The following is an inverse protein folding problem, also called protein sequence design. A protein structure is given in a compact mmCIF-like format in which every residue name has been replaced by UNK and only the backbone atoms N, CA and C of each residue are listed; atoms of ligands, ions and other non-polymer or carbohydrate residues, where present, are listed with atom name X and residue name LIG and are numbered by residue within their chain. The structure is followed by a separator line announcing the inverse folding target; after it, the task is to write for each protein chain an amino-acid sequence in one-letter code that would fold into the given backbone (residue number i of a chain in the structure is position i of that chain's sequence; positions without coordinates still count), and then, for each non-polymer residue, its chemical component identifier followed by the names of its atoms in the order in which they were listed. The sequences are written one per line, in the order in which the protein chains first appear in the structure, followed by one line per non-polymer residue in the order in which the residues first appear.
data_IF_963089960068
#
_entry.id   IF_963089960068
#
_cell.length_a   1.000
_cell.length_b   1.000
_cell.length_c   1.000
_cell.angle_alpha   90.00
_cell.angle_beta   90.00
_cell.angle_gamma   90.00
#
_symmetry.space_group_name_H-M   'P 1'
#
loop_
_entity.id
_entity.type
_entity.pdbx_description
1 polymer ?
#
# COMPACT_ATOMS: atom_id res chain seq x y z
N UNK A 1 -11.28 13.42 -1.49
CA UNK A 1 -10.15 12.82 -0.22
C UNK A 1 -11.28 12.22 0.94
N UNK A 2 -10.36 11.22 0.73
CA UNK A 2 -11.59 10.15 1.59
C UNK A 2 -11.41 9.97 3.42
N UNK A 3 -12.62 9.84 4.00
CA UNK A 3 -12.54 10.02 5.11
C UNK A 3 -12.21 9.01 6.02
N UNK A 4 -11.52 8.89 7.05
CA UNK A 4 -10.40 7.55 7.46
C UNK A 4 -11.56 7.25 8.60
N UNK A 5 -12.73 7.66 8.59
CA UNK A 5 -13.77 7.19 9.74
C UNK A 5 -14.46 5.62 9.44
N UNK A 6 -13.97 5.21 8.33
CA UNK A 6 -14.49 3.73 8.15
C UNK A 6 -13.63 3.01 8.01
N UNK A 7 -12.82 2.56 9.36
CA UNK A 7 -11.56 1.27 9.16
C UNK A 7 -11.72 0.22 8.15
N UNK A 8 -12.96 -0.78 7.78
CA UNK A 8 -12.86 -1.39 7.16
C UNK A 8 -13.02 -1.00 5.81
N UNK A 9 -13.79 0.23 4.99
CA UNK A 9 -13.77 0.58 4.28
C UNK A 9 -12.30 1.06 3.51
N UNK A 10 -11.36 1.48 4.46
CA UNK A 10 -9.94 2.08 4.56
C UNK A 10 -9.05 0.64 4.63
N UNK A 11 -9.36 -0.69 4.91
CA UNK A 11 -8.99 -1.95 4.47
C UNK A 11 -9.00 -2.53 3.01
N UNK A 12 -10.12 -2.18 2.74
CA UNK A 12 -11.00 -2.83 1.66
C UNK A 12 -10.46 -1.58 0.49
N UNK A 13 -10.32 -0.64 0.55
CA UNK A 13 -9.56 0.22 -0.35
C UNK A 13 -7.94 0.46 -0.25
N UNK A 14 -7.42 -0.03 0.44
CA UNK A 14 -5.75 0.38 0.22
C UNK A 14 -5.18 -0.79 1.47
N UNK A 15 -5.82 -2.04 1.22
CA UNK A 15 -5.05 -3.25 2.43
C UNK A 15 -4.31 -3.14 3.45
N UNK A 16 -4.92 -1.73 4.43
CA UNK A 16 -4.28 -1.54 5.51
C UNK A 16 -5.04 -1.72 6.22
N UNK A 17 -4.79 -3.00 7.18
CA UNK A 17 -5.77 -3.73 8.19
C UNK A 17 -6.49 -2.62 9.19
N UNK A 18 -7.76 -2.96 9.24
CA UNK A 18 -8.48 -1.98 9.90
C UNK A 18 -8.38 -1.74 11.32
N UNK A 19 -7.36 -2.55 11.74
CA UNK A 19 -7.02 -2.25 13.28
C UNK A 19 -6.11 -1.11 13.61
N UNK A 20 -5.12 -1.16 12.59
CA UNK A 20 -4.11 -0.12 12.41
C UNK A 20 -4.54 1.38 11.68
N UNK A 21 -5.42 1.41 11.28
CA UNK A 21 -6.22 2.66 10.99
C UNK A 21 -6.07 3.98 11.48
N UNK A 22 -5.95 3.51 13.12
CA UNK A 22 -5.53 4.75 14.08
C UNK A 22 -3.68 5.10 13.78
N UNK A 23 -3.26 4.85 12.76
CA UNK A 23 -1.89 4.89 12.56
C UNK A 23 -1.67 6.10 11.65
N UNK A 24 -2.84 6.31 11.13
CA UNK A 24 -2.61 7.33 9.68
C UNK A 24 -3.46 8.26 10.11
N UNK A 25 -3.43 9.67 9.54
CA UNK A 25 -4.41 10.78 9.82
C UNK A 25 -4.82 11.41 8.45
N UNK A 26 -4.34 10.76 7.62
CA UNK A 26 -4.44 11.39 5.99
C UNK A 26 -4.02 10.52 5.60
N UNK A 27 -5.07 10.06 3.83
CA UNK A 27 -4.68 8.97 2.54
C UNK A 27 -5.30 9.43 1.77
N UNK A 28 -4.59 9.28 0.38
CA UNK A 28 -5.02 9.06 -0.85
C UNK A 28 -4.49 7.83 -1.61
N UNK A 29 -5.78 7.11 -2.81
CA UNK A 29 -5.30 5.92 -3.31
C UNK A 29 -5.44 6.41 -4.89
N UNK A 30 -4.83 5.55 -5.87
CA UNK A 30 -4.78 5.76 -6.96
C UNK A 30 -5.69 4.03 -7.13
N UNK A 31 -6.32 4.22 -7.74
CA UNK A 31 -7.25 3.08 -8.29
C UNK A 31 -6.99 2.85 -9.97
N UNK A 32 -6.51 1.81 -10.75
CA UNK A 32 -6.82 1.76 -12.18
C UNK A 32 -7.66 0.27 -12.12
N UNK A 33 -9.26 0.47 -12.95
CA UNK A 33 -10.06 -0.36 -12.74
C UNK A 33 -9.54 -2.19 -12.51
N UNK A 34 -10.46 -2.47 -11.18
CA UNK A 34 -11.38 -3.52 -11.16
C UNK A 34 -11.52 -4.98 -11.83
N UNK A 35 -10.87 -5.04 -12.68
CA UNK A 35 -10.46 -6.58 -13.05
C UNK A 35 -9.09 -6.59 -13.24
N UNK A 36 -8.32 -8.11 -13.05
CA UNK A 36 -7.41 -8.41 -13.23
C UNK A 36 -6.31 -7.99 -12.33
N UNK A 37 -6.43 -6.65 -11.32
CA UNK A 37 -5.62 -5.93 -10.33
C UNK A 37 -4.40 -5.62 -10.56
N UNK A 38 -4.11 -5.55 -12.10
CA UNK A 38 -3.12 -4.52 -12.76
C UNK A 38 -2.41 -3.75 -11.86
N UNK A 39 -2.86 -2.59 -11.41
CA UNK A 39 -2.44 -1.42 -10.84
C UNK A 39 -3.02 -0.57 -9.62
N UNK A 40 -3.09 -0.89 -8.21
CA UNK A 40 -3.64 0.26 -6.94
C UNK A 40 -2.50 0.24 -6.33
N UNK A 41 -2.66 1.98 -5.99
CA UNK A 41 -1.61 2.48 -4.78
C UNK A 41 -2.63 2.90 -3.79
N UNK A 42 -1.67 3.48 -2.97
CA UNK A 42 -2.33 4.21 -2.22
C UNK A 42 -0.65 5.04 -1.17
N UNK A 43 -0.92 6.30 -0.49
CA UNK A 43 -0.17 6.95 -0.47
C UNK A 43 -0.88 7.24 1.59
N UNK A 44 0.07 7.42 2.64
CA UNK A 44 -0.85 7.79 3.60
C UNK A 44 0.28 8.71 4.66
N UNK A 45 -0.61 9.42 5.25
CA UNK A 45 0.61 10.25 6.35
C UNK A 45 0.62 9.76 7.30
N UNK A 46 1.58 8.74 8.33
CA UNK A 46 1.61 8.43 9.51
C UNK A 46 1.16 9.54 10.42
N UNK A 47 0.57 8.80 11.98
CA UNK A 47 0.91 9.78 12.88
C UNK A 47 1.86 9.88 13.71
N UNK A 48 2.56 10.56 14.58
CA UNK A 48 3.73 10.96 14.99
C UNK A 48 4.61 9.44 15.74
N UNK A 49 5.21 9.54 15.87
CA UNK A 49 5.78 8.08 16.67
C UNK A 49 5.26 6.69 15.88
N UNK A 50 4.47 6.76 15.11
CA UNK A 50 4.01 5.42 13.83
C UNK A 50 5.36 4.53 13.60
N UNK A 51 5.71 3.66 13.96
CA UNK A 51 6.44 2.57 12.88
C UNK A 51 6.14 2.22 11.78
N UNK A 52 6.74 2.88 10.88
CA UNK A 52 6.65 2.45 9.55
C UNK A 52 6.76 1.18 9.25
N UNK A 53 7.56 0.56 9.45
CA UNK A 53 8.39 -0.80 9.62
C UNK A 53 7.02 -1.90 9.79
N UNK A 54 6.52 -2.05 10.71
CA UNK A 54 5.61 -2.80 12.03
C UNK A 54 4.70 -2.22 10.75
N UNK A 55 3.91 -0.84 10.64
CA UNK A 55 2.79 -1.15 9.43
C UNK A 55 2.77 -1.58 8.28
N UNK A 56 3.81 -1.67 7.75
CA UNK A 56 4.77 -1.89 6.08
C UNK A 56 4.15 -3.46 6.26
N UNK A 57 4.54 -4.23 7.26
CA UNK A 57 4.51 -5.50 7.66
C UNK A 57 2.99 -5.86 7.67
N UNK A 58 2.98 -5.16 8.69
CA UNK A 58 1.15 -5.74 8.36
C UNK A 58 0.39 -5.33 7.47
N UNK A 59 0.46 -4.25 6.58
CA UNK A 59 0.18 -4.20 5.05
C UNK A 59 0.31 -5.53 4.05
N UNK A 60 1.74 -6.03 4.25
CA UNK A 60 2.28 -7.16 3.49
C UNK A 60 0.89 -8.11 3.51
N UNK A 61 0.83 -8.48 5.52
CA UNK A 61 -0.25 -9.76 6.09
C UNK A 61 -1.26 -9.47 5.47
N UNK A 62 -2.10 -8.48 5.53
CA UNK A 62 -3.07 -8.38 5.28
C UNK A 62 -3.24 -8.45 3.00
N UNK A 63 -2.47 -8.23 2.38
CA UNK A 63 -2.21 -8.39 1.20
C UNK A 63 -2.54 -9.43 0.74
N UNK A 64 -1.19 -10.20 1.56
CA UNK A 64 -1.06 -11.45 1.43
C UNK A 64 -2.36 -12.72 1.87
N UNK A 65 -3.07 -12.15 2.63
CA UNK A 65 -4.21 -12.88 3.78
C UNK A 65 -5.30 -12.66 2.35
N UNK A 66 -5.47 -11.49 1.92
CA UNK A 66 -6.52 -11.08 1.06
C UNK A 66 -7.04 -12.07 -0.25
N UNK A 67 -8.61 -12.32 -0.13
CA UNK A 67 -9.51 -13.48 -0.85
C UNK A 67 -9.64 -12.38 -2.01
N UNK A 68 -8.71 -12.30 -2.96
CA UNK A 68 -8.50 -11.79 -4.50
C UNK A 68 -10.23 -12.24 -5.37
N UNK A 69 -10.60 -11.59 -5.91
CA UNK A 69 -12.07 -12.21 -6.53
C UNK A 69 -12.01 -11.77 -7.86
N UNK A 70 -10.69 -10.56 -8.64
CA UNK A 70 -11.18 -10.16 -9.82
C UNK A 70 -9.78 -10.22 -10.54
N UNK A 71 -9.24 -11.68 -10.06
CA UNK A 71 -7.32 -11.97 -10.51
C UNK A 71 -6.64 -11.90 -9.53
N UNK A 72 -5.82 -12.85 -9.17
CA UNK A 72 -4.41 -12.11 -8.25
C UNK A 72 -3.26 -10.93 -8.79
N UNK A 73 -3.03 -10.23 -8.07
CA UNK A 73 -2.19 -9.11 -7.91
C UNK A 73 -0.26 -9.87 -8.49
N UNK A 74 0.67 -9.76 -9.12
CA UNK A 74 1.77 -10.58 -8.87
C UNK A 74 2.64 -10.10 -8.01
N UNK A 75 2.30 -8.76 -7.27
CA UNK A 75 3.07 -8.11 -6.64
C UNK A 75 3.10 -7.18 -5.84
N UNK A 76 3.64 -6.90 -4.39
CA UNK A 76 3.11 -5.31 -3.53
C UNK A 76 4.81 -4.76 -3.11
N UNK A 77 4.59 -3.31 -3.10
CA UNK A 77 6.11 -2.50 -2.61
C UNK A 77 5.33 -1.91 -1.58
N UNK A 78 5.75 -1.82 -0.74
CA UNK A 78 5.73 -0.49 0.70
C UNK A 78 6.71 0.25 1.00
N UNK A 79 6.54 1.62 0.74
CA UNK A 79 8.12 2.17 0.94
C UNK A 79 7.77 3.55 1.46
N UNK A 80 8.72 3.90 2.81
CA UNK A 80 8.45 5.14 3.25
C UNK A 80 8.96 6.63 2.68
N UNK A 81 8.12 7.12 2.69
CA UNK A 81 8.64 8.72 2.00
C UNK A 81 8.80 9.68 3.30
N UNK A 82 9.75 10.24 4.04
CA UNK A 82 9.48 11.18 5.07
C UNK A 82 8.75 10.61 6.18
N UNK A 83 7.07 11.52 6.38
CA UNK A 83 6.13 11.07 7.46
C UNK A 83 5.20 10.53 6.66
N UNK A 84 5.79 9.79 5.36
CA UNK A 84 4.80 9.34 4.76
C UNK A 84 4.60 7.83 4.43
N UNK A 85 3.84 6.66 4.14
CA UNK A 85 4.09 5.50 3.42
C UNK A 85 3.48 5.18 2.47
N UNK A 86 4.10 4.39 1.39
CA UNK A 86 3.10 4.90 0.02
C UNK A 86 3.34 2.81 -0.06
N UNK A 87 2.24 2.42 -0.76
CA UNK A 87 2.39 1.16 -1.23
C UNK A 87 1.62 0.97 -2.68
N UNK A 88 1.98 0.14 -3.34
CA UNK A 88 1.12 -0.32 -4.64
C UNK A 88 1.47 -1.58 -4.99
N UNK A 89 0.10 -2.08 -5.42
CA UNK A 89 0.39 -3.43 -5.70
C UNK A 89 -0.13 -4.09 -7.55
N UNK A 90 0.07 -5.21 -7.47
CA UNK A 90 -0.75 -5.56 -9.04
C UNK A 90 0.34 -6.08 -10.31
N UNK A 91 0.28 -5.97 -11.10
CA UNK A 91 1.74 -6.42 -11.67
C UNK A 91 2.55 -6.26 -11.83
N UNK A 92 3.74 -7.14 -12.17
CA UNK A 92 4.87 -6.66 -11.42
C UNK A 92 5.93 -5.97 -12.42
N UNK A 93 5.63 -5.47 -13.73
CA UNK A 93 6.16 -4.84 -14.43
C UNK A 93 5.95 -3.38 -14.19
N UNK A 94 4.31 -3.03 -13.48
CA UNK A 94 4.22 -1.91 -13.39
C UNK A 94 4.29 -1.26 -11.62
N UNK A 95 4.90 -2.49 -10.94
CA UNK A 95 4.75 -2.20 -9.57
C UNK A 95 6.77 -1.71 -9.56
N UNK A 96 7.00 -2.10 -10.31
CA UNK A 96 8.76 -2.40 -10.81
C UNK A 96 8.72 -0.74 -11.20
N UNK A 97 8.38 -0.42 -12.27
CA UNK A 97 8.19 0.83 -12.65
C UNK A 97 7.44 1.75 -12.08
N UNK A 98 6.78 1.92 -10.76
CA UNK A 98 6.46 2.28 -9.96
C UNK A 98 7.44 2.82 -9.03
N UNK A 99 8.07 1.37 -8.37
CA UNK A 99 9.08 1.78 -7.27
C UNK A 99 10.62 2.42 -8.05
N UNK A 100 10.73 2.21 -9.52
CA UNK A 100 11.55 3.06 -10.16
C UNK A 100 11.26 4.89 -9.78
N UNK A 101 9.98 5.06 -10.68
CA UNK A 101 10.02 6.16 -10.23
C UNK A 101 9.83 7.09 -9.16
N UNK A 102 9.46 6.43 -8.04
CA UNK A 102 9.43 6.36 -6.76
C UNK A 102 10.66 7.17 -6.43
N UNK A 103 12.18 6.30 -6.25
CA UNK A 103 12.97 6.13 -6.01
C UNK A 103 14.06 7.44 -6.77
N UNK A 104 13.29 7.81 -8.13
CA UNK A 104 14.13 8.63 -8.35
C UNK A 104 13.47 10.26 -8.45
N UNK A 105 12.13 10.38 -7.98
CA UNK A 105 11.05 11.59 -7.51
C UNK A 105 11.57 11.85 -6.02
N UNK A 106 11.78 10.80 -4.88
CA UNK A 106 12.18 10.89 -3.83
C UNK A 106 13.57 10.12 -3.53
N UNK A 107 14.73 10.52 -3.57
CA UNK A 107 16.13 9.63 -3.44
C UNK A 107 16.14 8.84 -1.98
N UNK A 108 15.22 9.84 -1.39
CA UNK A 108 15.27 9.56 0.07
C UNK A 108 14.16 8.51 0.63
N UNK A 109 13.29 7.69 -0.38
CA UNK A 109 12.66 6.69 -0.36
C UNK A 109 13.53 5.48 0.11
N UNK A 110 12.49 4.77 1.19
CA UNK A 110 13.18 3.87 1.88
C UNK A 110 11.61 2.23 1.26
N UNK A 111 12.64 1.46 0.70
CA UNK A 111 11.44 0.48 0.11
C UNK A 111 11.62 -0.76 1.35
N UNK A 112 10.45 -1.02 2.02
CA UNK A 112 9.98 -1.81 3.41
C UNK A 112 9.84 -3.41 2.81
N UNK A 113 8.70 -3.21 1.67
CA UNK A 113 8.34 -4.48 1.63
C UNK A 113 8.33 -4.58 0.12
N UNK A 114 9.06 -5.47 -0.62
CA UNK A 114 8.91 -5.76 -2.44
C UNK A 114 8.61 -7.04 -2.27
N UNK A 115 7.58 -7.42 -2.27
CA UNK A 115 7.71 -9.15 -2.09
C UNK A 115 6.55 -9.27 -4.05
N UNK A 116 6.64 -10.54 -3.87
CA UNK A 116 5.62 -11.41 -4.91
C UNK A 116 4.22 -11.65 -4.02
N UNK A 117 3.29 -11.71 -4.06
CA UNK A 117 1.83 -12.32 -4.28
C UNK A 117 2.41 -13.90 -3.87
N UNK A 118 2.44 -14.46 -2.51
CA UNK A 118 2.52 -16.01 -2.10
C UNK A 118 0.94 -16.48 -2.22
N UNK A 119 -0.19 -16.25 -2.63
CA UNK A 119 -1.38 -16.80 -1.93
C UNK A 119 -1.92 -17.52 -3.29
#
# INVERSE_FOLDING_TARGET
MYTISDPAEVERVFCIPAAEVSKIDSAASLIHMMNQNIFSSGAYRLVSETDAAALADSINKTFQARHWMCGFPDKLIVASVGDYLVSAFGNEDLIDAFAKCLSEAYPSAKVLVNEPFQG
#
